data_IF_159838462081
#
_entry.id   IF_159838462081
#
_cell.length_a   1.000
_cell.length_b   1.000
_cell.length_c   1.000
_cell.angle_alpha   90.00
_cell.angle_beta   90.00
_cell.angle_gamma   90.00
#
_symmetry.space_group_name_H-M   'P 1'
#
loop_
_entity.id
_entity.type
_entity.pdbx_description
1 polymer ?
#
# COMPACT_ATOMS: atom_id res chain seq x y z
N UNK A 1 -4.70 -16.54 25.95
CA UNK A 1 -4.97 -17.05 24.74
C UNK A 1 -3.30 -16.96 24.17
N UNK A 2 -2.40 -17.37 24.48
CA UNK A 2 -1.01 -17.43 23.83
C UNK A 2 -0.23 -16.88 22.42
N UNK A 3 -0.26 -16.09 22.25
CA UNK A 3 0.43 -15.75 20.93
C UNK A 3 1.72 -16.14 20.89
N UNK A 4 2.09 -17.40 19.73
CA UNK A 4 2.93 -18.09 19.51
C UNK A 4 3.87 -17.27 18.86
N UNK A 5 4.96 -16.17 19.20
CA UNK A 5 5.84 -16.01 18.15
C UNK A 5 6.05 -16.56 17.17
N UNK A 6 5.63 -15.75 15.96
CA UNK A 6 6.11 -16.46 14.31
C UNK A 6 7.59 -16.12 14.31
N UNK A 7 7.90 -17.09 13.71
CA UNK A 7 9.47 -17.31 13.24
C UNK A 7 10.32 -16.19 12.45
N UNK A 8 11.09 -15.97 12.79
CA UNK A 8 11.84 -14.26 12.24
C UNK A 8 11.89 -15.13 11.04
N UNK A 9 11.90 -14.38 9.78
CA UNK A 9 12.32 -14.48 8.94
C UNK A 9 13.22 -14.42 8.17
N UNK A 10 14.64 -14.11 7.43
CA UNK A 10 15.46 -13.48 7.00
C UNK A 10 15.13 -12.92 5.71
N UNK A 11 15.47 -11.74 5.31
CA UNK A 11 15.12 -11.25 4.12
C UNK A 11 16.33 -11.51 3.08
N UNK A 12 15.94 -12.42 2.70
CA UNK A 12 16.64 -13.17 1.14
C UNK A 12 15.34 -13.79 0.63
N UNK A 13 15.58 -14.20 -0.62
CA UNK A 13 14.41 -14.73 -1.76
C UNK A 13 13.05 -15.67 -0.88
N UNK A 14 13.38 -16.14 0.38
CA UNK A 14 12.74 -17.16 0.88
C UNK A 14 10.92 -16.25 1.25
N UNK A 15 11.48 -14.91 1.00
CA UNK A 15 10.28 -13.96 0.95
C UNK A 15 9.37 -13.76 0.18
N UNK A 16 9.98 -13.65 -0.80
CA UNK A 16 9.10 -13.74 -2.18
C UNK A 16 7.96 -14.38 -2.02
N UNK A 17 6.76 -13.78 -2.49
CA UNK A 17 5.43 -14.73 -2.23
C UNK A 17 4.56 -14.73 -1.13
N UNK A 18 5.17 -14.44 -0.26
CA UNK A 18 5.02 -13.37 0.74
C UNK A 18 3.80 -12.43 0.84
N UNK A 19 2.22 -12.71 1.12
CA UNK A 19 1.02 -12.28 1.00
C UNK A 19 0.63 -11.43 2.28
N UNK A 20 0.05 -10.40 2.32
CA UNK A 20 -0.89 -9.39 3.22
C UNK A 20 -2.24 -10.09 2.99
N UNK A 21 -3.06 -9.52 3.82
CA UNK A 21 -4.31 -9.82 3.81
C UNK A 21 -5.26 -9.34 2.36
N UNK A 22 -5.95 -9.83 2.19
CA UNK A 22 -6.83 -8.95 1.07
C UNK A 22 -7.96 -8.25 1.91
N UNK A 23 -7.94 -7.36 1.62
CA UNK A 23 -8.91 -5.84 2.28
C UNK A 23 -9.63 -5.28 1.24
N UNK A 24 -11.21 -4.78 1.64
CA UNK A 24 -12.05 -4.17 0.68
C UNK A 24 -11.41 -2.66 0.73
N UNK A 25 -11.54 -1.63 -0.02
CA UNK A 25 -10.86 -0.34 -0.42
C UNK A 25 -11.94 0.53 -0.20
N UNK A 26 -12.14 1.15 1.07
CA UNK A 26 -13.69 2.61 0.78
C UNK A 26 -12.99 3.82 -0.40
N UNK A 27 -13.37 3.83 -1.36
CA UNK A 27 -13.33 5.10 -2.29
C UNK A 27 -14.07 6.10 -1.75
N UNK A 28 -14.04 6.97 -0.69
CA UNK A 28 -14.87 7.42 -0.14
C UNK A 28 -14.21 8.94 -0.56
N UNK A 29 -15.48 9.84 -1.25
CA UNK A 29 -15.59 11.66 -1.84
C UNK A 29 -14.67 12.27 -0.97
N UNK A 30 -14.94 12.28 0.54
CA UNK A 30 -14.02 13.14 1.30
C UNK A 30 -12.69 12.64 0.92
N UNK A 31 -12.00 11.90 1.28
CA UNK A 31 -11.09 10.88 1.17
C UNK A 31 -10.12 11.80 -0.39
N UNK A 32 -10.99 11.33 -1.27
CA UNK A 32 -10.62 11.84 -2.79
C UNK A 32 -9.98 13.58 -2.84
N UNK A 33 -11.37 14.19 -2.13
CA UNK A 33 -10.99 15.27 -2.37
C UNK A 33 -9.95 15.82 -0.96
N UNK A 34 -9.74 15.39 -0.59
CA UNK A 34 -8.56 15.48 1.18
C UNK A 34 -7.19 15.39 0.35
N UNK A 35 -7.30 14.22 -0.29
CA UNK A 35 -5.67 13.76 -1.29
C UNK A 35 -5.58 14.26 -2.14
N UNK A 36 -6.19 14.98 -2.97
CA UNK A 36 -6.03 15.86 -4.21
C UNK A 36 -5.75 17.37 -3.74
N UNK A 37 -6.29 17.98 -2.90
CA UNK A 37 -5.88 18.96 -2.10
C UNK A 37 -4.75 19.11 -1.68
N UNK A 38 -4.07 18.10 -0.68
CA UNK A 38 -2.86 17.50 -0.04
C UNK A 38 -1.73 17.64 -1.39
N UNK A 39 -2.18 17.14 -2.26
CA UNK A 39 -1.02 17.49 -3.80
C UNK A 39 -1.13 17.89 -4.70
N UNK A 40 -2.26 19.32 -4.19
CA UNK A 40 -2.52 20.96 -4.88
C UNK A 40 -2.96 20.21 -6.65
N UNK A 41 -3.77 19.38 -6.33
CA UNK A 41 -4.36 18.75 -7.67
C UNK A 41 -5.99 19.35 -7.44
N UNK A 42 -6.37 20.40 -8.36
CA UNK A 42 -7.55 21.45 -8.26
C UNK A 42 -8.25 20.65 -9.85
N UNK A 43 -8.05 19.89 -10.18
CA UNK A 43 -9.30 19.35 -11.34
C UNK A 43 -10.58 19.16 -11.20
N UNK A 44 -11.65 20.07 -11.77
CA UNK A 44 -12.82 19.77 -10.94
C UNK A 44 -13.35 18.56 -10.89
N UNK A 45 -13.03 17.22 -11.68
CA UNK A 45 -13.31 16.16 -11.48
C UNK A 45 -13.36 15.40 -9.95
N UNK A 46 -12.31 15.91 -9.79
CA UNK A 46 -11.82 15.76 -8.26
C UNK A 46 -12.61 16.24 -7.03
N UNK A 47 -13.17 17.29 -7.42
CA UNK A 47 -13.62 18.16 -6.55
C UNK A 47 -15.79 18.87 -6.50
N UNK A 48 -15.76 18.26 -7.95
CA UNK A 48 -17.08 19.34 -7.80
C UNK A 48 -18.38 18.05 -8.15
N UNK A 49 -17.70 16.72 -8.41
CA UNK A 49 -18.32 15.65 -8.85
C UNK A 49 -19.02 14.72 -7.25
N UNK A 50 -20.36 14.22 -7.76
CA UNK A 50 -20.93 13.42 -6.73
C UNK A 50 -20.30 12.53 -5.69
N UNK A 51 -19.69 11.64 -7.25
CA UNK A 51 -18.71 10.18 -7.57
C UNK A 51 -17.43 10.40 -8.41
N UNK A 52 -16.55 11.22 -7.23
CA UNK A 52 -15.28 11.85 -7.90
C UNK A 52 -14.66 10.81 -8.58
N UNK A 53 -13.59 10.64 -9.52
CA UNK A 53 -12.76 9.66 -10.11
C UNK A 53 -11.58 10.19 -9.49
N UNK A 54 -11.16 9.09 -8.70
CA UNK A 54 -9.48 9.51 -7.64
C UNK A 54 -8.43 9.62 -8.52
N UNK A 55 -7.62 10.81 -8.14
CA UNK A 55 -6.09 11.23 -9.10
C UNK A 55 -5.58 9.99 -8.50
N UNK A 56 -4.79 9.23 -10.02
CA UNK A 56 -4.08 8.36 -10.86
C UNK A 56 -2.88 8.05 -9.58
N UNK A 57 -2.67 8.68 -8.50
CA UNK A 57 -1.81 8.01 -7.53
C UNK A 57 -2.62 7.42 -5.84
N UNK A 58 -3.51 7.86 -6.05
CA UNK A 58 -4.39 7.86 -4.63
C UNK A 58 -4.70 6.61 -4.03
N UNK A 59 -4.29 5.58 -4.62
CA UNK A 59 -4.76 3.87 -4.36
C UNK A 59 -3.50 3.59 -3.56
N UNK A 60 -2.45 4.47 -3.84
CA UNK A 60 -1.05 4.14 -2.67
C UNK A 60 -1.76 4.42 -1.27
N UNK A 61 -2.56 5.17 -0.85
CA UNK A 61 -3.37 5.14 0.60
C UNK A 61 -4.04 4.17 0.94
N UNK A 62 -4.40 2.94 0.33
CA UNK A 62 -5.01 2.04 0.62
C UNK A 62 -4.61 0.92 1.55
N UNK A 63 -3.22 0.78 1.45
CA UNK A 63 -2.19 0.23 2.32
C UNK A 63 -2.11 0.84 3.52
N UNK A 64 -2.30 2.04 3.47
CA UNK A 64 -2.58 2.96 5.27
C UNK A 64 -3.48 3.07 5.60
N UNK A 65 -4.35 2.85 5.18
CA UNK A 65 -6.11 2.94 5.83
C UNK A 65 -6.34 1.69 6.32
N UNK A 66 -6.28 0.32 5.16
CA UNK A 66 -7.10 -0.62 5.21
C UNK A 66 -6.14 -1.81 5.46
N UNK A 67 -5.03 -1.82 4.53
CA UNK A 67 -4.60 -3.11 4.67
C UNK A 67 -3.41 -2.69 5.46
N UNK A 68 -2.14 -3.15 5.08
CA UNK A 68 -0.66 -2.41 5.41
C UNK A 68 0.48 -2.49 4.42
N UNK A 69 1.19 -1.98 5.01
CA UNK A 69 2.70 -1.74 3.95
C UNK A 69 3.90 -2.26 4.64
N UNK A 70 4.54 -2.45 3.86
CA UNK A 70 5.89 -3.16 4.62
C UNK A 70 6.22 -2.71 5.51
N UNK A 71 6.47 -1.12 5.32
CA UNK A 71 7.06 -0.41 6.60
C UNK A 71 5.90 -0.13 7.83
N UNK A 72 5.09 -0.51 7.33
CA UNK A 72 3.97 -0.28 8.73
C UNK A 72 3.02 -1.64 8.94
N UNK A 73 3.95 -2.77 8.47
CA UNK A 73 2.74 -4.31 8.84
C UNK A 73 2.95 -4.58 10.64
N UNK A 74 1.94 -5.11 10.91
CA UNK A 74 1.89 -5.83 12.34
C UNK A 74 2.78 -6.72 12.46
N UNK A 75 3.79 -6.47 13.57
CA UNK A 75 4.34 -7.69 14.25
C UNK A 75 4.59 -8.77 13.82
N UNK A 76 2.93 -9.52 13.96
CA UNK A 76 2.35 -10.59 14.12
C UNK A 76 1.85 -11.03 12.44
N UNK A 77 1.93 -10.27 11.36
CA UNK A 77 2.02 -10.64 10.36
C UNK A 77 2.69 -11.06 9.24
N UNK A 78 2.69 -11.73 8.15
CA UNK A 78 3.63 -12.52 7.68
C UNK A 78 5.27 -11.33 7.08
N UNK A 79 4.50 -10.01 6.93
CA UNK A 79 5.79 -8.89 6.21
C UNK A 79 6.39 -8.75 7.80
N UNK A 80 5.48 -8.57 9.00
CA UNK A 80 6.05 -8.23 10.55
C UNK A 80 7.14 -9.32 10.80
N UNK A 81 7.20 -10.47 10.28
CA UNK A 81 7.73 -11.67 10.77
C UNK A 81 9.51 -11.97 9.81
N UNK A 82 9.09 -10.59 9.07
CA UNK A 82 11.08 -10.48 8.34
C UNK A 82 11.23 -9.72 9.39
N UNK A 83 12.94 -10.33 9.05
CA UNK A 83 13.61 -9.81 10.15
C UNK A 83 15.05 -8.33 10.17
N UNK A 84 14.24 -7.72 9.69
CA UNK A 84 14.68 -6.03 9.06
C UNK A 84 14.24 -5.32 9.80
N UNK A 85 14.34 -3.67 10.35
CA UNK A 85 14.04 -2.92 10.11
C UNK A 85 13.56 -1.32 9.41
N UNK A 86 12.24 -1.61 8.94
CA UNK A 86 11.81 -1.46 8.12
C UNK A 86 11.21 0.46 8.27
N UNK A 87 11.52 0.46 9.84
CA UNK A 87 11.06 1.76 9.97
C UNK A 87 12.05 2.93 9.79
N UNK A 88 13.08 2.26 8.98
CA UNK A 88 14.36 3.03 8.47
C UNK A 88 14.55 3.01 7.01
N UNK A 89 13.51 2.13 6.76
CA UNK A 89 13.69 1.94 5.01
C UNK A 89 13.54 3.06 4.05
N UNK A 90 13.95 3.55 3.57
CA UNK A 90 13.82 4.74 2.59
C UNK A 90 12.85 4.09 1.52
N UNK A 91 12.07 4.89 0.88
CA UNK A 91 11.34 4.53 -0.44
C UNK A 91 11.99 4.54 -1.47
N UNK A 92 12.37 3.64 -2.44
CA UNK A 92 13.05 3.54 -3.56
C UNK A 92 12.40 4.20 -4.70
N UNK A 93 11.27 3.53 -4.53
CA UNK A 93 10.52 4.25 -5.91
C UNK A 93 9.13 3.47 -6.31
N UNK A 94 8.19 3.96 -6.73
CA UNK A 94 7.10 4.08 -6.94
C UNK A 94 6.32 3.63 -8.17
N UNK A 95 5.60 2.69 -8.29
CA UNK A 95 5.40 2.63 -10.28
C UNK A 95 3.66 1.98 -9.69
N UNK A 96 2.66 2.82 -10.89
CA UNK A 96 1.38 2.55 -10.81
C UNK A 96 1.03 2.39 -12.22
N UNK A 97 0.33 1.16 -12.30
CA UNK A 97 -0.31 0.48 -13.75
C UNK A 97 -1.61 0.73 -13.95
N UNK A 98 -2.30 0.86 -14.94
CA UNK A 98 -3.92 1.35 -14.77
C UNK A 98 -4.38 -0.21 -15.97
N UNK A 99 -4.98 -0.88 -15.59
CA UNK A 99 -5.54 -2.09 -16.26
C UNK A 99 -6.65 -1.82 -17.31
N UNK A 100 -7.26 -0.38 -16.79
CA UNK A 100 -8.58 0.15 -17.24
C UNK A 100 -8.93 1.99 -16.81
N UNK A 101 -9.99 2.78 -16.67
CA UNK A 101 -10.11 4.04 -16.53
C UNK A 101 -9.77 3.79 -14.78
N UNK A 102 -9.50 4.81 -14.64
CA UNK A 102 -9.97 5.04 -12.94
C UNK A 102 -10.65 5.07 -12.22
N UNK A 103 -10.63 4.29 -10.87
CA UNK A 103 -12.28 3.85 -10.29
C UNK A 103 -12.37 5.81 -9.65
N UNK A 104 -14.10 5.66 -9.71
CA UNK A 104 -14.59 6.99 -8.71
C UNK A 104 -15.23 6.33 -7.46
N UNK A 105 -15.39 7.39 -6.69
CA UNK A 105 -15.87 7.47 -5.24
C UNK A 105 -16.81 6.17 -4.97
N UNK A 106 -17.04 5.64 -4.23
CA UNK A 106 -17.95 4.00 -3.99
C UNK A 106 -18.17 3.25 -4.91
N UNK A 107 -17.14 3.29 -5.70
CA UNK A 107 -16.72 1.76 -6.64
C UNK A 107 -16.23 0.36 -5.75
N UNK A 108 -16.44 -0.46 -5.82
CA UNK A 108 -15.73 -1.75 -4.47
C UNK A 108 -14.59 -2.05 -5.45
N UNK A 109 -13.83 -1.71 -4.17
CA UNK A 109 -12.30 -2.48 -4.49
C UNK A 109 -11.72 -3.76 -3.60
N UNK A 110 -11.18 -4.39 -4.00
CA UNK A 110 -10.59 -5.35 -3.60
C UNK A 110 -8.97 -5.64 -3.54
N UNK A 111 -8.30 -5.18 -2.40
CA UNK A 111 -6.64 -5.34 -2.59
C UNK A 111 -6.01 -6.42 -1.53
N UNK A 112 -4.50 -6.69 -1.80
CA UNK A 112 -4.09 -7.51 -1.68
C UNK A 112 -2.53 -6.50 -2.07
N UNK A 113 -1.67 -6.84 -0.75
CA UNK A 113 0.05 -6.57 -0.86
C UNK A 113 0.42 -8.57 -1.13
N UNK A 114 1.59 -8.32 -2.34
CA UNK A 114 2.64 -9.19 -2.26
C UNK A 114 4.02 -9.05 -2.22
N UNK A 115 4.63 -9.67 -1.83
CA UNK A 115 6.46 -9.77 -2.02
C UNK A 115 6.55 -10.02 -3.29
N UNK A 116 7.00 -9.24 -4.54
CA UNK A 116 6.94 -9.91 -5.59
C UNK A 116 8.40 -10.01 -5.99
N UNK A 117 9.79 -9.43 -5.72
CA UNK A 117 11.04 -9.58 -5.52
C UNK A 117 11.61 -8.97 -4.66
N UNK A 118 12.97 -9.84 -4.41
CA UNK A 118 14.07 -9.12 -3.33
C UNK A 118 15.64 -8.68 -4.47
N UNK A 119 16.48 -8.03 -3.88
CA UNK A 119 17.60 -7.59 -4.56
C UNK A 119 18.26 -7.06 -3.59
N UNK A 120 19.32 -7.91 -3.11
CA UNK A 120 20.75 -7.66 -1.81
C UNK A 120 21.28 -6.42 -2.90
N UNK A 121 21.93 -5.38 -2.52
CA UNK A 121 22.66 -4.20 -2.77
C UNK A 121 23.72 -4.05 -1.69
N UNK A 122 24.92 -4.09 -2.41
CA UNK A 122 26.35 -3.32 -1.51
C UNK A 122 25.98 -2.28 -1.80
N UNK A 123 26.01 -1.04 -0.68
CA UNK A 123 26.39 0.32 -0.70
C UNK A 123 27.56 0.70 -1.15
N UNK A 124 28.19 1.91 -1.67
CA UNK A 124 29.37 2.13 -2.17
C UNK A 124 29.87 2.89 -0.40
N UNK A 125 31.32 2.63 -0.25
CA UNK A 125 31.61 3.57 1.48
C UNK A 125 32.00 4.39 0.78
#
# INVERSE_FOLDING_TARGET
MGGGSMARIKPDESIIGLEGPVYDVDLERGRIRQFAKSIYAFHPAYHEESKPVVPPTFLIMSGYFYGYILARAPRDSAFGSIDEDFTTCADGGQEFVFHGPLPCAGEPLVASTHMHDFKERQGRR
#
